data_IF_189656060694
#
_entry.id   IF_189656060694
#
_cell.length_a   1.000
_cell.length_b   1.000
_cell.length_c   1.000
_cell.angle_alpha   90.00
_cell.angle_beta   90.00
_cell.angle_gamma   90.00
#
_symmetry.space_group_name_H-M   'P 1'
#
loop_
_entity.id
_entity.type
_entity.pdbx_description
1 polymer ?
#
# COMPACT_ATOMS: atom_id res chain seq x y z
N UNK A 1 65.93 -32.09 46.71
CA UNK A 1 66.42 -32.84 45.46
C UNK A 1 65.05 -33.45 44.89
N UNK A 2 64.97 -33.35 43.87
CA UNK A 2 65.37 -32.34 42.08
C UNK A 2 64.43 -32.57 41.28
N UNK A 3 64.19 -31.19 41.28
CA UNK A 3 62.71 -30.45 40.57
C UNK A 3 62.70 -31.10 39.10
N UNK A 4 62.32 -32.32 38.42
CA UNK A 4 62.46 -32.39 36.99
C UNK A 4 61.84 -31.68 35.64
N UNK A 5 62.70 -30.68 35.56
CA UNK A 5 62.30 -29.98 34.34
C UNK A 5 61.99 -30.58 33.24
N UNK A 6 60.43 -30.92 33.11
CA UNK A 6 60.12 -31.05 31.36
C UNK A 6 60.54 -30.15 30.43
N UNK A 7 61.42 -30.67 29.55
CA UNK A 7 61.95 -29.71 28.44
C UNK A 7 60.49 -29.07 28.07
N UNK A 8 60.24 -28.04 27.37
CA UNK A 8 59.10 -27.30 26.63
C UNK A 8 59.59 -27.43 25.31
N UNK A 9 58.57 -28.41 24.22
CA UNK A 9 59.30 -28.94 23.20
C UNK A 9 58.91 -26.88 22.51
N UNK A 10 59.90 -26.67 22.15
CA UNK A 10 59.70 -25.22 21.39
C UNK A 10 59.11 -25.60 19.80
N UNK A 11 57.96 -25.37 19.56
CA UNK A 11 57.45 -25.75 18.34
C UNK A 11 58.25 -24.68 17.60
N UNK A 12 58.89 -25.17 16.34
CA UNK A 12 59.44 -24.45 15.31
C UNK A 12 58.07 -23.61 14.93
N UNK A 13 58.83 -22.34 15.15
CA UNK A 13 57.90 -21.31 14.35
C UNK A 13 58.49 -21.16 12.92
N UNK A 14 58.31 -22.13 12.02
CA UNK A 14 58.24 -22.28 10.30
C UNK A 14 57.32 -20.84 10.09
N UNK A 15 58.02 -19.68 10.17
CA UNK A 15 57.84 -18.45 9.51
C UNK A 15 58.42 -18.60 7.93
N UNK A 16 57.10 -19.51 7.52
CA UNK A 16 57.58 -19.15 5.76
C UNK A 16 58.08 -18.22 5.27
N UNK A 17 58.92 -18.57 4.59
CA UNK A 17 60.01 -17.51 3.56
C UNK A 17 58.83 -17.03 2.91
N UNK A 18 59.13 -15.48 3.18
CA UNK A 18 58.03 -14.68 2.51
C UNK A 18 56.86 -15.09 1.19
N UNK A 19 55.86 -15.62 1.44
CA UNK A 19 54.97 -15.77 0.44
C UNK A 19 54.36 -14.62 -0.31
N UNK A 20 55.02 -14.74 -1.71
CA UNK A 20 55.50 -12.99 -2.47
C UNK A 20 53.48 -13.21 -3.15
N UNK A 21 53.09 -12.11 -3.29
CA UNK A 21 52.02 -11.73 -4.13
C UNK A 21 51.94 -12.73 -5.53
N UNK A 22 52.67 -12.56 -5.82
CA UNK A 22 52.64 -13.54 -7.56
C UNK A 22 52.64 -15.10 -6.86
N UNK A 23 53.22 -15.59 -6.04
CA UNK A 23 53.19 -16.58 -5.67
C UNK A 23 51.76 -17.29 -5.25
N UNK A 24 51.09 -16.34 -4.27
CA UNK A 24 49.66 -16.80 -3.86
C UNK A 24 48.51 -16.82 -4.85
N UNK A 25 49.03 -15.37 -6.23
CA UNK A 25 48.10 -15.36 -7.54
C UNK A 25 48.10 -16.37 -8.51
N UNK A 26 49.39 -16.86 -8.15
CA UNK A 26 50.06 -18.05 -9.45
C UNK A 26 48.88 -19.70 -8.77
N UNK A 27 49.02 -19.87 -7.47
CA UNK A 27 48.84 -20.72 -6.48
C UNK A 27 46.96 -21.08 -6.89
N UNK A 28 46.62 -19.68 -6.84
CA UNK A 28 45.15 -19.75 -7.44
C UNK A 28 44.40 -19.78 -8.89
N UNK A 29 45.44 -19.93 -9.19
CA UNK A 29 44.95 -20.52 -10.79
C UNK A 29 43.76 -19.45 -11.58
N UNK A 30 44.24 -17.95 -11.50
CA UNK A 30 43.02 -16.94 -12.39
C UNK A 30 41.81 -16.55 -11.23
N UNK A 31 41.65 -17.48 -10.20
CA UNK A 31 40.63 -16.73 -9.15
C UNK A 31 40.92 -15.71 -8.78
N UNK A 32 42.29 -15.48 -7.92
CA UNK A 32 42.50 -13.44 -8.00
C UNK A 32 41.89 -12.90 -8.77
N UNK A 33 42.35 -12.70 -10.43
CA UNK A 33 41.14 -12.05 -11.14
C UNK A 33 39.74 -12.14 -11.25
N UNK A 34 39.27 -13.34 -11.41
CA UNK A 34 37.53 -13.23 -10.83
C UNK A 34 37.48 -12.63 -9.48
N UNK A 35 37.85 -12.54 -8.99
CA UNK A 35 37.91 -11.55 -7.50
C UNK A 35 37.83 -10.18 -7.68
N UNK A 36 39.32 -9.94 -8.18
CA UNK A 36 39.45 -8.82 -8.69
C UNK A 36 38.60 -7.92 -9.88
N UNK A 37 38.29 -8.79 -10.59
CA UNK A 37 36.89 -8.48 -11.30
C UNK A 37 36.06 -7.84 -10.90
N UNK A 38 35.31 -8.56 -10.22
CA UNK A 38 34.14 -8.56 -9.42
C UNK A 38 33.78 -7.38 -8.56
N UNK A 39 35.54 -6.92 -7.85
CA UNK A 39 35.35 -5.77 -6.82
C UNK A 39 34.52 -4.58 -7.39
N UNK A 40 34.50 -4.51 -8.57
CA UNK A 40 34.08 -3.15 -9.38
C UNK A 40 32.53 -3.27 -9.83
N UNK A 41 32.08 -4.64 -10.29
CA UNK A 41 30.55 -4.40 -10.34
C UNK A 41 29.83 -4.41 -9.14
N UNK A 42 30.30 -5.35 -8.17
CA UNK A 42 29.86 -5.42 -6.88
C UNK A 42 29.45 -3.73 -6.46
N UNK A 43 30.55 -3.06 -6.10
CA UNK A 43 30.86 -1.67 -5.94
C UNK A 43 29.82 -0.39 -6.34
N UNK A 44 29.45 -0.52 -8.10
CA UNK A 44 29.14 0.18 -8.60
C UNK A 44 27.75 -0.39 -8.14
N UNK A 45 26.72 -1.60 -8.07
CA UNK A 45 25.82 -1.52 -7.69
C UNK A 45 25.51 -1.60 -5.99
N UNK A 46 25.98 -2.00 -5.20
CA UNK A 46 26.18 -1.33 -3.31
C UNK A 46 25.86 0.24 -4.14
N UNK A 47 26.49 1.03 -4.42
CA UNK A 47 26.42 2.09 -4.63
C UNK A 47 24.98 2.90 -5.40
N UNK A 48 24.87 2.16 -6.62
CA UNK A 48 23.47 2.63 -6.97
C UNK A 48 22.25 1.95 -5.88
N UNK A 49 22.06 0.84 -5.33
CA UNK A 49 21.08 0.29 -4.12
C UNK A 49 21.46 1.31 -3.11
N UNK A 50 22.26 1.72 -2.70
CA UNK A 50 22.03 2.40 -1.30
C UNK A 50 21.64 3.79 -1.63
N UNK A 51 21.52 4.74 -2.93
CA UNK A 51 21.00 5.67 -3.16
C UNK A 51 19.74 5.90 -3.07
N UNK A 52 19.19 7.04 -3.18
CA UNK A 52 17.87 7.53 -2.97
C UNK A 52 17.06 7.44 -3.94
N UNK A 53 17.68 7.26 -5.29
CA UNK A 53 17.24 7.15 -6.70
C UNK A 53 17.48 5.71 -7.50
N UNK A 54 17.80 5.09 -6.46
CA UNK A 54 17.88 3.44 -7.05
C UNK A 54 17.24 3.11 -8.31
N UNK A 55 16.05 2.92 -8.01
CA UNK A 55 15.05 2.31 -9.24
C UNK A 55 15.66 2.98 -10.19
N UNK A 56 16.13 4.38 -10.66
CA UNK A 56 16.68 5.18 -11.95
C UNK A 56 17.83 4.46 -12.14
N UNK A 57 18.90 4.36 -11.19
CA UNK A 57 19.82 3.82 -11.46
C UNK A 57 20.14 2.87 -12.49
N UNK A 58 19.16 1.38 -11.77
CA UNK A 58 19.13 0.35 -12.72
C UNK A 58 18.28 0.56 -13.94
N UNK A 59 17.45 1.51 -14.33
CA UNK A 59 16.70 1.60 -15.10
C UNK A 59 17.95 1.98 -16.54
N UNK A 60 18.72 2.95 -15.76
CA UNK A 60 19.83 3.59 -16.74
C UNK A 60 20.70 2.73 -17.15
N UNK A 61 20.73 1.65 -16.39
CA UNK A 61 22.21 0.56 -16.32
C UNK A 61 21.58 -0.38 -16.55
N UNK A 62 21.24 -1.21 -17.45
CA UNK A 62 20.29 -2.57 -17.99
C UNK A 62 21.58 -4.07 -17.76
N UNK A 63 22.40 -3.50 -17.86
CA UNK A 63 23.68 -4.87 -18.09
C UNK A 63 23.74 -4.87 -16.66
N UNK A 64 23.76 -4.50 -15.58
CA UNK A 64 24.80 -4.52 -14.03
C UNK A 64 24.10 -5.63 -13.17
N UNK A 65 22.47 -5.43 -13.45
CA UNK A 65 22.14 -7.03 -12.55
C UNK A 65 22.43 -8.47 -13.33
N UNK A 66 22.27 -8.64 -14.89
CA UNK A 66 22.47 -9.84 -15.76
C UNK A 66 23.63 -10.09 -15.25
N UNK A 67 25.14 -9.35 -15.85
CA UNK A 67 26.18 -9.43 -15.76
C UNK A 67 26.86 -10.04 -14.38
N UNK A 68 26.39 -9.41 -13.20
CA UNK A 68 26.45 -10.00 -11.75
C UNK A 68 26.10 -11.26 -11.78
N UNK A 69 25.01 -10.92 -11.94
CA UNK A 69 24.17 -12.96 -11.86
C UNK A 69 24.69 -13.73 -12.37
N UNK A 70 25.34 -13.65 -14.28
CA UNK A 70 26.17 -14.48 -14.41
C UNK A 70 27.14 -15.09 -13.53
N UNK A 71 27.99 -14.10 -13.05
CA UNK A 71 29.28 -14.31 -12.91
C UNK A 71 29.37 -14.79 -11.49
N UNK A 72 28.08 -14.90 -10.69
CA UNK A 72 27.63 -15.21 -9.34
C UNK A 72 28.12 -15.90 -8.83
N UNK A 73 28.28 -17.38 -9.75
CA UNK A 73 28.92 -18.89 -8.99
C UNK A 73 30.18 -18.62 -9.18
N UNK A 74 30.98 -18.30 -9.98
CA UNK A 74 32.02 -18.34 -10.45
C UNK A 74 33.30 -17.34 -8.95
N UNK A 75 32.53 -16.62 -8.65
CA UNK A 75 32.54 -15.11 -7.74
C UNK A 75 32.86 -16.59 -6.29
N UNK A 76 31.54 -16.78 -5.77
CA UNK A 76 30.76 -17.83 -4.72
C UNK A 76 31.91 -18.89 -4.63
N UNK A 77 32.17 -19.39 -5.85
CA UNK A 77 33.21 -21.16 -5.90
C UNK A 77 34.72 -20.06 -5.14
N UNK A 78 35.07 -18.86 -6.15
CA UNK A 78 36.22 -18.85 -5.99
C UNK A 78 36.80 -17.86 -4.34
N UNK A 79 35.24 -17.35 -3.60
CA UNK A 79 35.32 -16.60 -2.19
C UNK A 79 36.06 -18.22 -1.74
N UNK A 80 35.35 -19.09 -1.49
CA UNK A 80 35.29 -20.58 -0.93
C UNK A 80 36.45 -21.28 -0.96
N UNK A 81 37.53 -21.24 -2.39
CA UNK A 81 38.40 -22.11 -2.86
C UNK A 81 39.63 -21.30 -2.16
N UNK A 82 39.27 -19.79 -1.84
CA UNK A 82 40.62 -19.20 -1.28
C UNK A 82 40.46 -18.90 0.32
N UNK A 83 39.11 -19.00 0.90
CA UNK A 83 38.65 -19.48 2.09
C UNK A 83 39.37 -20.64 2.32
N UNK A 84 39.02 -21.56 1.84
CA UNK A 84 39.75 -22.82 2.37
C UNK A 84 40.87 -23.22 2.11
N UNK A 85 41.99 -22.45 1.16
CA UNK A 85 43.05 -22.75 1.11
C UNK A 85 43.87 -21.95 2.37
N UNK A 86 43.67 -20.27 2.64
CA UNK A 86 43.60 -19.58 3.36
C UNK A 86 43.94 -20.13 5.07
N UNK A 87 42.57 -21.33 5.42
CA UNK A 87 42.73 -22.06 6.77
C UNK A 87 43.89 -22.97 6.29
N UNK A 88 43.89 -23.83 5.23
CA UNK A 88 44.51 -25.12 5.29
C UNK A 88 46.49 -24.64 5.44
N UNK A 89 46.62 -23.71 4.78
CA UNK A 89 47.82 -23.04 5.05
C UNK A 89 48.17 -22.00 5.58
N UNK A 90 47.20 -21.87 6.35
CA UNK A 90 47.39 -20.90 7.56
C UNK A 90 47.85 -19.41 6.93
N UNK A 91 47.32 -18.58 6.21
CA UNK A 91 48.00 -17.49 5.39
C UNK A 91 47.49 -15.96 6.28
N UNK A 92 48.87 -15.53 6.91
CA UNK A 92 48.59 -14.03 7.67
C UNK A 92 46.98 -12.94 7.06
N UNK A 93 46.80 -12.56 8.25
CA UNK A 93 44.90 -11.75 7.99
C UNK A 93 45.03 -11.10 6.92
N UNK A 94 46.71 -10.38 6.78
CA UNK A 94 47.23 -9.20 5.73
C UNK A 94 47.14 -9.57 4.58
N UNK A 95 47.28 -10.73 4.06
CA UNK A 95 47.46 -11.38 2.86
C UNK A 95 46.17 -10.66 1.88
N UNK A 96 47.11 -9.97 0.83
CA UNK A 96 46.41 -9.29 0.01
C UNK A 96 45.03 -9.65 -0.37
N UNK A 97 44.98 -11.16 -1.12
CA UNK A 97 43.73 -11.42 -1.65
C UNK A 97 43.14 -12.25 -0.69
N UNK A 98 43.40 -12.51 0.56
CA UNK A 98 42.48 -12.77 1.42
C UNK A 98 41.40 -11.65 1.99
N UNK A 99 42.63 -10.29 2.25
CA UNK A 99 41.94 -9.10 2.18
C UNK A 99 40.71 -8.73 1.58
N UNK A 100 41.33 -8.70 0.23
CA UNK A 100 40.54 -8.76 -1.25
C UNK A 100 39.17 -9.25 -1.04
N UNK A 101 39.36 -10.85 -0.55
CA UNK A 101 37.54 -11.67 -0.85
C UNK A 101 37.46 -11.48 0.85
N UNK A 102 37.70 -11.07 1.41
CA UNK A 102 36.77 -10.48 3.00
C UNK A 102 36.21 -9.50 2.40
N UNK A 103 36.61 -8.56 1.89
CA UNK A 103 35.78 -6.99 1.41
C UNK A 103 35.22 -7.79 0.43
N UNK A 104 35.10 -8.09 -0.53
CA UNK A 104 34.20 -8.77 -1.48
C UNK A 104 32.79 -9.80 -0.75
N UNK A 105 33.30 -10.52 0.24
CA UNK A 105 32.06 -11.47 0.65
C UNK A 105 31.38 -10.17 1.47
N UNK A 106 32.39 -9.29 2.41
CA UNK A 106 30.77 -8.47 3.40
C UNK A 106 30.38 -7.64 2.26
N UNK A 107 31.15 -7.30 1.18
CA UNK A 107 30.16 -6.43 0.37
C UNK A 107 29.03 -7.39 -0.63
N UNK A 108 28.98 -8.20 -0.72
CA UNK A 108 27.83 -9.04 -0.87
C UNK A 108 26.94 -9.69 -0.15
N UNK A 109 26.83 -9.48 1.57
CA UNK A 109 26.16 -9.34 2.74
C UNK A 109 26.06 -8.40 2.42
N UNK A 110 26.34 -6.81 2.43
CA UNK A 110 25.63 -5.74 2.34
C UNK A 110 24.57 -5.70 1.32
N UNK A 111 25.11 -5.77 0.08
CA UNK A 111 24.10 -6.05 -1.10
C UNK A 111 23.09 -6.85 -1.06
N UNK A 112 23.23 -7.78 -0.15
CA UNK A 112 22.04 -8.45 0.02
C UNK A 112 21.20 -8.40 0.99
N UNK A 113 21.61 -7.49 2.14
CA UNK A 113 20.54 -6.57 2.75
C UNK A 113 20.06 -5.30 1.81
N UNK A 114 20.86 -4.80 1.21
CA UNK A 114 20.10 -3.66 0.51
C UNK A 114 19.30 -4.09 -0.28
N UNK A 115 19.35 -5.05 -1.11
CA UNK A 115 18.50 -6.22 -2.51
C UNK A 115 17.12 -6.68 -1.47
N UNK A 116 17.37 -7.22 -0.38
CA UNK A 116 16.73 -7.45 0.74
C UNK A 116 15.02 -6.73 0.81
N UNK A 117 15.94 -5.42 1.57
CA UNK A 117 15.53 -4.02 1.79
C UNK A 117 14.42 -3.00 0.80
N UNK A 118 14.97 -3.57 -0.53
CA UNK A 118 15.07 -2.93 -1.75
C UNK A 118 13.43 -3.21 -1.88
N UNK A 119 13.23 -4.80 -2.18
CA UNK A 119 12.14 -5.84 -2.24
C UNK A 119 11.14 -5.36 -1.17
N UNK A 120 10.93 -5.59 -0.28
CA UNK A 120 10.29 -5.24 0.78
C UNK A 120 9.34 -3.77 0.70
N UNK A 121 10.06 -3.20 -0.24
CA UNK A 121 9.23 -1.46 -0.24
C UNK A 121 8.93 -1.66 -1.89
N UNK A 122 8.89 -2.62 -2.20
CA UNK A 122 8.21 -2.62 -3.91
C UNK A 122 7.03 -4.05 -4.12
N UNK A 123 7.43 -5.13 -2.89
CA UNK A 123 6.68 -6.78 -2.76
C UNK A 123 7.12 -6.91 -1.32
N UNK A 124 6.62 -8.30 -1.13
CA UNK A 124 6.94 -9.09 0.10
C UNK A 124 7.77 -9.77 -0.04
N UNK A 125 8.90 -9.86 0.12
CA UNK A 125 10.33 -10.69 -0.27
C UNK A 125 10.19 -11.80 1.17
N UNK A 126 10.02 -13.34 -0.10
CA UNK A 126 10.27 -14.46 0.81
C UNK A 126 11.58 -14.18 1.67
N UNK A 127 11.47 -15.11 2.15
CA UNK A 127 12.40 -15.41 3.67
C UNK A 127 13.31 -16.17 2.67
N UNK A 128 14.59 -16.00 2.87
CA UNK A 128 15.57 -16.74 2.38
C UNK A 128 16.14 -16.72 1.26
N UNK A 129 15.82 -15.80 -0.07
CA UNK A 129 15.93 -15.51 -1.44
C UNK A 129 17.17 -15.26 -1.31
N UNK A 130 18.47 -15.71 -2.33
CA UNK A 130 19.64 -15.83 -2.43
C UNK A 130 19.76 -13.80 -2.80
N UNK A 131 21.13 -14.10 -3.17
CA UNK A 131 20.83 -12.19 -4.07
C UNK A 131 21.15 -11.94 -4.85
N UNK A 132 21.24 -12.76 -6.02
CA UNK A 132 21.07 -13.03 -7.32
C UNK A 132 19.37 -13.40 -7.48
N UNK A 133 18.79 -13.96 -6.67
CA UNK A 133 16.97 -13.47 -6.78
C UNK A 133 16.69 -12.38 -6.41
N UNK A 134 17.27 -12.13 -5.61
CA UNK A 134 16.29 -11.01 -5.12
C UNK A 134 16.82 -9.30 -6.31
N UNK A 135 18.15 -9.59 -6.35
CA UNK A 135 18.83 -8.41 -7.55
C UNK A 135 18.07 -8.93 -8.72
N UNK A 136 17.44 -9.42 -9.40
CA UNK A 136 17.22 -10.78 -10.26
C UNK A 136 15.30 -9.90 -10.77
N UNK A 137 14.75 -10.01 -9.29
CA UNK A 137 13.44 -9.44 -8.99
C UNK A 137 13.47 -8.19 -8.85
N UNK A 138 14.65 -7.79 -8.29
CA UNK A 138 14.47 -6.08 -8.37
C UNK A 138 14.36 -5.70 -9.06
N UNK A 139 15.12 -5.56 -9.89
CA UNK A 139 15.29 -5.34 -11.52
C UNK A 139 14.28 -5.58 -12.47
N UNK A 140 13.45 -6.35 -12.67
CA UNK A 140 12.25 -6.71 -13.01
C UNK A 140 11.22 -5.53 -12.58
N UNK A 141 11.00 -6.02 -11.32
CA UNK A 141 10.28 -4.79 -10.62
C UNK A 141 10.68 -3.07 -10.72
N UNK A 142 11.84 -2.82 -10.75
CA UNK A 142 12.57 -1.75 -11.27
C UNK A 142 12.17 -0.99 -12.65
N UNK A 143 12.06 -2.23 -13.45
CA UNK A 143 11.76 -2.33 -15.12
C UNK A 143 10.30 -1.84 -15.36
N UNK A 144 9.31 -2.39 -14.61
CA UNK A 144 8.24 -2.55 -15.30
C UNK A 144 7.48 -0.80 -15.12
N UNK A 145 7.16 -0.41 -16.78
CA UNK A 145 6.36 0.53 -16.96
C UNK A 145 5.41 0.46 -16.47
N UNK A 146 4.80 1.48 -15.41
CA UNK A 146 3.52 2.02 -15.33
C UNK A 146 2.73 3.14 -15.71
N UNK A 147 1.61 2.76 -16.03
CA UNK A 147 1.13 3.87 -17.18
C UNK A 147 -0.37 4.43 -16.48
N UNK A 148 -0.32 5.67 -16.17
CA UNK A 148 -1.17 6.50 -15.48
C UNK A 148 -2.37 6.71 -16.71
N UNK A 149 -2.88 6.51 -17.67
CA UNK A 149 -3.85 6.13 -18.64
C UNK A 149 -4.73 4.77 -18.24
N UNK A 150 -5.58 4.81 -19.10
CA UNK A 150 -6.45 3.73 -18.85
C UNK A 150 -6.22 2.86 -19.85
N UNK A 151 -5.78 1.51 -19.95
CA UNK A 151 -5.86 0.39 -20.86
C UNK A 151 -6.97 0.34 -21.77
N UNK A 152 -6.93 0.06 -22.99
CA UNK A 152 -8.39 -0.08 -23.89
C UNK A 152 -9.06 -1.72 -22.71
N UNK A 153 -10.37 -1.01 -22.55
CA UNK A 153 -11.47 -1.99 -21.85
C UNK A 153 -11.29 -1.48 -20.27
N UNK A 154 -10.27 -1.15 -20.23
CA UNK A 154 -10.55 -0.80 -18.50
C UNK A 154 -11.46 0.97 -18.46
N UNK A 155 -12.20 0.01 -17.24
CA UNK A 155 -12.85 1.10 -16.77
C UNK A 155 -12.70 1.62 -15.15
N UNK A 156 -12.70 3.24 -15.43
CA UNK A 156 -12.52 4.00 -14.25
C UNK A 156 -13.50 3.50 -12.84
N UNK A 157 -12.84 3.02 -11.99
CA UNK A 157 -14.26 2.89 -10.62
C UNK A 157 -14.51 3.63 -9.85
N UNK A 158 -13.02 4.48 -9.51
CA UNK A 158 -12.99 5.26 -8.55
C UNK A 158 -11.71 6.14 -9.24
N UNK A 159 -11.75 7.59 -8.14
CA UNK A 159 -10.32 8.47 -7.94
C UNK A 159 -10.90 9.31 -6.96
N UNK A 160 -9.67 9.04 -6.18
CA UNK A 160 -9.64 10.00 -4.77
C UNK A 160 -8.14 10.47 -5.03
N UNK A 161 -8.35 11.45 -4.34
CA UNK A 161 -7.38 13.09 -4.34
C UNK A 161 -6.98 12.89 -2.79
N UNK A 162 -5.62 12.49 -2.56
CA UNK A 162 -5.23 13.15 -1.07
C UNK A 162 -5.38 14.22 -0.23
N UNK A 163 -5.63 15.38 -1.41
CA UNK A 163 -5.60 16.68 -0.85
C UNK A 163 -6.38 17.68 -1.94
N UNK A 164 -7.75 17.78 -1.78
CA UNK A 164 -8.51 18.45 -3.00
C UNK A 164 -9.98 18.91 -3.05
N UNK A 165 -10.59 19.47 -1.89
CA UNK A 165 -11.40 20.36 -2.01
C UNK A 165 -13.15 19.63 -2.49
N UNK A 166 -13.08 18.66 -2.74
CA UNK A 166 -14.42 18.15 -2.60
C UNK A 166 -15.70 18.03 -1.86
N UNK A 167 -17.23 18.30 -2.47
CA UNK A 167 -17.65 19.19 -1.58
C UNK A 167 -18.91 18.21 -0.46
N UNK A 168 -18.34 17.20 0.22
CA UNK A 168 -18.85 16.26 1.07
C UNK A 168 -19.17 16.91 2.44
N UNK A 169 -20.06 16.72 3.23
CA UNK A 169 -20.67 17.08 4.20
C UNK A 169 -19.30 17.79 5.42
N UNK A 170 -18.54 18.19 5.23
CA UNK A 170 -17.33 18.92 5.92
C UNK A 170 -18.11 18.97 7.34
N UNK A 171 -19.24 19.05 7.98
CA UNK A 171 -19.37 19.30 9.15
C UNK A 171 -19.69 17.78 10.32
N UNK A 172 -19.85 16.74 9.43
CA UNK A 172 -19.80 15.73 10.02
C UNK A 172 -18.58 14.42 9.98
N UNK A 173 -17.84 14.87 8.71
CA UNK A 173 -16.36 13.71 9.15
C UNK A 173 -15.69 14.92 10.24
N UNK A 174 -15.55 16.31 10.04
CA UNK A 174 -14.32 16.87 10.97
C UNK A 174 -14.42 16.84 12.92
N UNK A 175 -15.57 16.11 13.04
CA UNK A 175 -15.94 15.93 14.41
C UNK A 175 -15.46 14.59 14.56
N UNK A 176 -15.24 13.39 13.48
CA UNK A 176 -14.94 12.04 13.92
C UNK A 176 -13.26 12.26 13.52
N UNK A 177 -12.24 11.79 14.10
CA UNK A 177 -10.91 11.16 13.81
C UNK A 177 -9.80 12.09 13.00
N UNK A 178 -9.73 13.07 13.05
CA UNK A 178 -8.13 13.82 13.51
C UNK A 178 -8.03 12.91 15.27
N UNK A 179 -7.04 12.27 15.07
CA UNK A 179 -6.55 11.81 16.04
C UNK A 179 -6.31 12.81 17.04
N UNK A 180 -6.41 12.55 18.68
CA UNK A 180 -5.76 13.59 19.33
C UNK A 180 -4.75 14.08 19.52
N UNK A 181 -3.76 12.96 19.15
CA UNK A 181 -1.96 13.44 18.86
C UNK A 181 -2.06 14.37 17.85
N UNK A 182 -2.50 14.51 16.94
CA UNK A 182 -2.02 15.40 15.87
C UNK A 182 -2.81 16.36 16.17
N UNK A 183 -4.30 16.85 16.43
CA UNK A 183 -4.07 18.22 17.25
C UNK A 183 -3.15 18.93 18.29
N UNK A 184 -2.99 17.86 19.21
CA UNK A 184 -1.95 18.44 20.03
C UNK A 184 -0.28 18.50 19.56
N UNK A 185 -0.15 17.99 18.35
CA UNK A 185 0.98 17.82 18.15
C UNK A 185 1.30 19.65 17.46
N UNK A 186 0.29 19.64 16.69
CA UNK A 186 0.46 20.83 16.04
C UNK A 186 -0.09 21.94 16.63
N UNK A 187 -0.76 22.26 17.75
CA UNK A 187 -0.75 22.78 18.99
C UNK A 187 0.59 23.09 19.53
N UNK A 188 1.16 21.98 20.30
CA UNK A 188 2.60 22.15 20.81
C UNK A 188 3.61 22.61 19.74
N UNK A 189 3.52 21.77 18.75
CA UNK A 189 4.58 22.91 17.45
C UNK A 189 4.69 24.32 17.33
N UNK A 190 3.43 24.93 17.56
CA UNK A 190 3.02 26.12 17.32
C UNK A 190 3.05 26.64 18.65
N UNK A 191 3.04 26.39 19.70
CA UNK A 191 3.37 27.10 21.12
C UNK A 191 4.56 27.15 21.20
N UNK A 192 5.40 25.88 20.80
CA UNK A 192 7.00 25.80 21.02
C UNK A 192 7.46 27.07 19.72
N UNK A 193 7.69 27.00 18.75
CA UNK A 193 7.67 28.12 17.99
C UNK A 193 7.54 29.14 18.25
N UNK A 194 5.94 29.72 18.82
CA UNK A 194 5.54 30.95 19.07
C UNK A 194 6.20 31.61 20.45
N UNK A 195 6.57 30.71 21.49
CA UNK A 195 7.52 31.08 22.39
C UNK A 195 8.87 31.44 21.67
N UNK A 196 9.66 31.00 21.21
CA UNK A 196 11.09 30.90 20.33
C UNK A 196 11.05 32.48 19.50
N UNK A 197 9.44 32.48 19.06
CA UNK A 197 9.29 33.63 17.83
C UNK A 197 9.77 35.16 19.06
N UNK A 198 8.74 34.92 20.34
CA UNK A 198 8.88 35.99 21.24
C UNK A 198 9.91 36.24 21.82
N UNK A 199 10.97 34.72 21.81
CA UNK A 199 12.05 34.86 22.77
C UNK A 199 13.06 35.57 22.18
N UNK A 200 13.05 35.60 20.87
CA UNK A 200 14.16 36.14 19.71
C UNK A 200 14.43 37.22 19.73
N UNK A 201 15.60 37.86 19.26
CA UNK A 201 16.52 39.07 19.92
C UNK A 201 16.38 39.87 18.59
N UNK A 202 15.79 41.26 18.67
CA UNK A 202 15.55 42.29 17.58
C UNK A 202 16.17 41.91 16.34
N UNK A 203 17.48 41.59 16.05
CA UNK A 203 18.02 41.24 15.14
C UNK A 203 17.62 40.19 14.02
N UNK A 204 17.04 39.26 14.87
CA UNK A 204 17.09 37.75 14.11
C UNK A 204 15.32 37.68 13.96
N UNK A 205 14.58 37.94 14.15
CA UNK A 205 12.84 38.76 14.47
C UNK A 205 12.52 38.19 13.03
N UNK A 206 13.13 38.46 11.80
CA UNK A 206 12.50 37.85 10.48
C UNK A 206 13.20 36.59 10.32
N UNK A 207 14.35 35.99 10.91
CA UNK A 207 15.05 34.98 10.51
C UNK A 207 14.00 33.51 11.70
N UNK A 208 13.32 34.14 12.83
CA UNK A 208 13.04 33.41 13.42
C UNK A 208 11.37 33.49 13.16
N UNK A 209 10.78 34.21 12.58
CA UNK A 209 9.12 34.18 11.74
C UNK A 209 9.69 33.23 10.83
N UNK A 210 10.59 33.10 9.92
CA UNK A 210 10.72 32.30 8.58
C UNK A 210 10.95 30.53 9.14
N UNK A 211 11.65 30.09 10.51
CA UNK A 211 11.84 29.49 11.27
C UNK A 211 10.39 29.11 11.76
N UNK A 212 9.67 29.76 12.21
CA UNK A 212 8.12 30.27 13.26
C UNK A 212 7.03 29.18 11.73
N UNK A 213 7.11 29.83 10.72
CA UNK A 213 5.94 29.38 9.52
C UNK A 213 6.68 28.00 9.17
N UNK A 214 8.33 27.56 8.66
CA UNK A 214 8.46 26.21 8.19
C UNK A 214 8.60 25.35 9.22
N UNK A 215 8.25 25.72 10.85
CA UNK A 215 8.21 24.46 11.36
C UNK A 215 7.05 24.36 11.65
N UNK A 216 6.06 25.47 12.17
CA UNK A 216 4.35 25.06 12.11
C UNK A 216 4.02 24.29 10.95
N UNK A 217 4.13 25.02 10.29
CA UNK A 217 3.80 24.26 8.69
C UNK A 217 4.16 23.07 8.20
N UNK A 218 5.61 22.84 8.64
CA UNK A 218 6.34 21.16 8.41
C UNK A 218 5.34 20.05 8.65
N UNK A 219 4.65 19.86 9.28
CA UNK A 219 4.04 18.68 9.23
C UNK A 219 2.68 18.44 8.39
N UNK A 220 2.05 19.95 8.06
CA UNK A 220 1.42 19.87 7.07
C UNK A 220 1.78 19.68 5.80
N UNK A 221 3.10 20.22 5.63
CA UNK A 221 3.74 20.51 4.55
C UNK A 221 4.27 18.52 4.79
N UNK A 222 4.93 17.93 5.20
CA UNK A 222 5.87 17.01 5.14
C UNK A 222 4.18 15.56 4.52
N UNK A 223 2.62 16.01 5.20
CA UNK A 223 1.77 15.30 4.68
C UNK A 223 1.26 15.23 3.19
N UNK A 224 1.28 16.39 2.93
CA UNK A 224 1.15 17.20 1.40
C UNK A 224 2.24 16.31 0.73
N UNK A 225 3.81 16.61 0.22
CA UNK A 225 4.53 16.19 -0.12
C UNK A 225 4.73 14.38 -0.28
N UNK A 226 3.80 13.90 1.12
CA UNK A 226 3.68 12.29 0.94
C UNK A 226 2.35 12.16 0.25
N UNK A 227 1.56 13.17 -0.06
CA UNK A 227 0.31 12.86 -0.55
C UNK A 227 0.01 13.03 -2.42
N UNK A 228 -0.57 12.37 -3.04
CA UNK A 228 -1.28 11.84 -4.39
C UNK A 228 -2.63 12.03 -4.61
N UNK A 229 -2.37 10.64 -5.97
CA UNK A 229 -3.40 10.47 -6.44
C UNK A 229 -3.93 8.96 -6.52
N UNK A 230 -4.85 8.85 -6.03
CA UNK A 230 -5.19 6.84 -6.21
C UNK A 230 -6.49 6.69 -7.02
N UNK A 231 -6.32 5.98 -7.92
CA UNK A 231 -7.41 5.28 -8.93
C UNK A 231 -7.20 4.15 -9.07
N UNK A 232 -8.52 3.61 -8.66
CA UNK A 232 -9.52 2.43 -8.79
C UNK A 232 -10.09 2.09 -9.91
N UNK A 233 -9.75 1.41 -10.84
CA UNK A 233 -10.49 0.34 -12.34
C UNK A 233 -10.60 -0.64 -12.16
N UNK A 234 -11.37 -1.41 -13.19
CA UNK A 234 -11.59 -2.72 -12.94
C UNK A 234 -10.63 -3.63 -12.95
N UNK A 235 -9.56 -3.21 -13.31
CA UNK A 235 -8.13 -4.15 -13.66
C UNK A 235 -7.19 -4.03 -11.86
N UNK A 236 -6.64 -2.40 -11.96
CA UNK A 236 -5.67 -2.42 -10.82
C UNK A 236 -5.88 -1.02 -10.47
N UNK A 237 -4.92 -0.74 -9.60
CA UNK A 237 -4.66 0.12 -8.08
C UNK A 237 -4.16 0.61 -8.47
N UNK A 238 -4.09 2.11 -9.04
CA UNK A 238 -2.76 3.11 -9.05
C UNK A 238 -2.59 4.45 -7.90
N UNK A 239 -1.52 4.58 -7.83
CA UNK A 239 -1.16 5.63 -7.13
C UNK A 239 -0.10 5.92 -7.69
N UNK A 240 -0.09 7.56 -7.80
CA UNK A 240 0.70 8.69 -8.33
C UNK A 240 1.09 9.63 -7.40
N UNK A 241 1.90 9.45 -5.94
CA UNK A 241 2.38 10.05 -5.20
C UNK A 241 2.76 11.57 -5.90
N UNK A 242 3.10 12.27 -5.21
CA UNK A 242 3.15 14.07 -5.65
C UNK A 242 5.08 13.84 -6.25
N UNK A 243 5.75 13.06 -4.74
CA UNK A 243 7.35 12.86 -5.08
C UNK A 243 7.20 11.46 -5.28
N UNK A 244 7.45 10.87 -6.88
CA UNK A 244 7.82 9.02 -6.45
C UNK A 244 8.02 8.61 -7.76
N UNK A 245 7.88 7.35 -7.70
CA UNK A 245 7.54 6.71 -8.71
C UNK A 245 6.07 6.55 -8.83
N UNK A 246 5.23 6.10 -9.93
CA UNK A 246 3.67 5.63 -10.36
C UNK A 246 3.99 4.11 -9.68
N UNK A 247 2.95 3.58 -9.06
CA UNK A 247 2.58 2.25 -8.25
C UNK A 247 1.34 1.41 -8.82
N UNK A 248 1.28 0.67 -9.01
CA UNK A 248 0.43 -0.03 -9.56
C UNK A 248 0.40 -1.56 -8.72
N UNK A 249 -0.50 -1.66 -8.51
CA UNK A 249 -0.90 -3.25 -8.55
C UNK A 249 -2.45 -4.00 -8.92
N UNK A 250 -2.47 -5.20 -9.55
CA UNK A 250 -3.50 -5.53 -10.11
C UNK A 250 -4.61 -6.38 -8.94
N UNK A 251 -6.04 -5.93 -9.04
CA UNK A 251 -6.99 -6.35 -8.67
C UNK A 251 -6.73 -7.83 -8.04
N UNK A 252 -6.77 -8.77 -9.23
CA UNK A 252 -6.84 -9.79 -9.20
C UNK A 252 -5.37 -10.70 -8.66
N UNK A 253 -4.72 -10.10 -7.79
CA UNK A 253 -3.58 -10.49 -7.14
C UNK A 253 -3.36 -10.21 -5.81
N UNK A 254 -4.67 -9.34 -5.44
CA UNK A 254 -4.81 -9.09 -3.82
C UNK A 254 -5.70 -10.52 -3.27
N UNK A 255 -4.88 -10.93 -2.57
CA UNK A 255 -5.34 -12.20 -1.50
C UNK A 255 -6.18 -11.55 -0.85
N UNK A 256 -6.67 -12.45 0.35
CA UNK A 256 -7.48 -12.28 0.96
C UNK A 256 -7.29 -11.39 2.70
N UNK A 257 -7.69 -10.75 3.24
CA UNK A 257 -6.60 -9.68 3.64
C UNK A 257 -5.63 -9.14 3.54
N UNK A 258 -5.39 -9.09 2.09
CA UNK A 258 -4.45 -8.18 1.55
C UNK A 258 -4.41 -6.76 1.45
N UNK A 259 -5.83 -6.24 1.83
CA UNK A 259 -6.40 -4.80 1.74
C UNK A 259 -6.07 -4.62 3.49
N UNK A 260 -5.41 -3.05 3.72
CA UNK A 260 -5.44 -3.10 5.58
C UNK A 260 -5.03 -1.16 5.40
N UNK A 261 -5.83 -0.78 6.70
CA UNK A 261 -5.77 0.79 6.95
C UNK A 261 -5.03 0.64 7.93
N UNK A 262 -3.67 1.02 7.63
CA UNK A 262 -2.58 1.19 8.91
C UNK A 262 -2.84 2.65 9.59
N UNK A 263 -3.65 3.14 9.18
CA UNK A 263 -3.87 4.66 9.82
C UNK A 263 -5.11 5.48 9.26
N UNK A 264 -5.86 6.12 9.75
CA UNK A 264 -7.24 6.40 9.72
C UNK A 264 -6.99 7.21 7.96
N UNK A 265 -5.74 7.36 7.64
CA UNK A 265 -5.63 8.39 6.13
C UNK A 265 -4.46 7.12 4.89
N UNK A 266 -4.04 6.20 5.82
CA UNK A 266 -2.84 5.25 4.92
C UNK A 266 -3.45 3.78 4.73
N UNK A 267 -3.51 3.97 2.72
CA UNK A 267 -3.95 2.32 2.89
C UNK A 267 -3.10 2.10 2.21
N UNK A 268 -2.79 0.45 2.48
CA UNK A 268 -1.50 -0.69 2.61
C UNK A 268 -1.99 -1.72 1.71
N UNK A 269 -2.04 -2.22 0.23
CA UNK A 269 -2.42 -3.09 -0.50
C UNK A 269 -1.21 -3.95 -0.76
N UNK A 270 -1.67 -5.16 -0.26
CA UNK A 270 -0.46 -6.41 -0.80
C UNK A 270 -1.27 -7.20 -1.71
N UNK A 271 -1.04 -7.51 -3.10
CA UNK A 271 -0.84 -8.52 -3.79
C UNK A 271 0.59 -8.64 -4.77
N UNK A 272 0.89 -8.78 -5.72
CA UNK A 272 1.82 -8.62 -6.87
C UNK A 272 2.81 -7.80 -6.70
N UNK A 273 2.44 -6.39 -6.06
CA UNK A 273 3.55 -5.70 -5.37
C UNK A 273 2.78 -5.05 -4.16
N UNK A 274 3.72 -4.55 -3.34
CA UNK A 274 3.02 -3.86 -1.89
C UNK A 274 2.85 -2.56 -2.51
N UNK A 275 1.26 -1.63 -2.84
CA UNK A 275 1.29 -0.76 -2.42
C UNK A 275 1.09 0.27 -1.72
N UNK A 276 1.17 1.37 -1.52
CA UNK A 276 1.09 1.89 -0.13
C UNK A 276 0.67 3.48 -0.64
N UNK A 277 -0.46 4.01 -0.67
CA UNK A 277 -1.48 5.63 -0.59
C UNK A 277 -0.90 6.04 0.77
N UNK A 278 -0.77 6.76 1.06
CA UNK A 278 -1.01 7.66 2.33
C UNK A 278 -1.62 9.18 2.59
N UNK A 279 -1.92 9.45 3.62
CA UNK A 279 -2.67 10.94 3.49
C UNK A 279 -4.02 10.54 2.36
N UNK A 280 -4.85 9.84 2.09
CA UNK A 280 -5.66 9.75 1.71
C UNK A 280 -7.16 9.71 2.57
N UNK A 281 -7.65 11.33 2.10
CA UNK A 281 -8.62 11.47 2.90
C UNK A 281 -9.69 10.33 2.97
N UNK A 282 -10.44 9.23 1.71
CA UNK A 282 -11.43 8.53 1.99
C UNK A 282 -10.66 7.15 1.94
N UNK A 283 -9.73 7.05 2.91
CA UNK A 283 -8.64 5.64 2.69
C UNK A 283 -9.70 4.48 3.27
N UNK A 284 -11.10 4.53 4.37
CA UNK A 284 -11.98 3.17 4.62
C UNK A 284 -12.38 3.49 2.94
N UNK A 285 -13.02 4.60 2.79
CA UNK A 285 -14.24 3.70 1.37
C UNK A 285 -13.26 2.88 0.12
N UNK A 286 -12.18 3.66 -0.05
CA UNK A 286 -10.93 3.57 -0.72
C UNK A 286 -10.73 2.24 -0.63
N UNK A 287 -10.39 1.65 0.76
CA UNK A 287 -10.19 -0.26 1.02
C UNK A 287 -11.30 -1.18 1.02
N UNK A 288 -12.25 -0.04 1.04
CA UNK A 288 -13.85 -0.96 0.85
C UNK A 288 -13.89 -1.24 -0.69
N UNK A 289 -14.00 -0.58 -1.48
CA UNK A 289 -13.72 -0.34 -2.97
C UNK A 289 -13.01 -1.37 -3.32
N UNK A 290 -11.91 -1.34 -3.03
CA UNK A 290 -10.80 -2.47 -3.05
C UNK A 290 -10.73 -4.29 -2.87
N UNK A 291 -11.46 -3.90 -1.79
CA UNK A 291 -12.20 -5.11 -0.66
C UNK A 291 -13.28 -5.56 -1.58
N UNK A 292 -14.62 -4.95 -2.57
CA UNK A 292 -15.10 -5.42 -3.27
C UNK A 292 -14.73 -5.52 -4.55
N UNK A 293 -14.05 -5.04 -5.00
CA UNK A 293 -14.02 -4.95 -6.65
C UNK A 293 -12.25 -5.80 -7.23
N UNK A 294 -11.76 -6.23 -6.05
CA UNK A 294 -11.09 -7.66 -5.79
C UNK A 294 -11.70 -9.15 -6.45
N UNK A 295 -12.83 -9.15 -5.68
CA UNK A 295 -13.88 -10.18 -5.90
C UNK A 295 -14.25 -10.75 -7.34
N UNK A 296 -14.31 -11.67 -7.94
CA UNK A 296 -14.56 -12.02 -9.57
C UNK A 296 -16.06 -11.15 -10.02
N UNK A 297 -16.93 -11.62 -9.17
CA UNK A 297 -18.18 -10.74 -9.87
C UNK A 297 -18.21 -9.32 -10.32
N UNK A 298 -18.14 -8.50 -9.10
CA UNK A 298 -18.11 -7.18 -8.98
C UNK A 298 -16.80 -6.61 -10.28
N UNK A 299 -15.67 -7.45 -10.09
CA UNK A 299 -14.54 -7.02 -11.09
C UNK A 299 -14.92 -7.25 -12.25
N UNK A 300 -16.12 -8.97 -12.91
CA UNK A 300 -16.55 -8.74 -14.19
C UNK A 300 -17.21 -7.73 -14.32
N UNK A 301 -17.95 -7.29 -13.42
CA UNK A 301 -19.24 -6.40 -13.96
C UNK A 301 -18.26 -4.90 -13.95
N UNK A 302 -17.56 -4.59 -13.25
CA UNK A 302 -17.15 -2.88 -13.45
C UNK A 302 -16.54 -2.99 -14.49
N UNK A 303 -15.77 -4.09 -15.54
CA UNK A 303 -15.13 -4.28 -17.02
C UNK A 303 -16.26 -4.09 -17.59
N UNK A 304 -17.67 -4.04 -17.63
CA UNK A 304 -18.82 -3.64 -18.89
C UNK A 304 -18.98 -2.73 -18.76
N UNK A 305 -18.74 -1.27 -17.76
CA UNK A 305 -19.28 -0.09 -17.48
C UNK A 305 -20.60 0.13 -17.24
N UNK A 306 -20.91 -0.92 -17.06
CA UNK A 306 -22.62 -0.78 -16.80
C UNK A 306 -23.03 -0.67 -15.04
N UNK A 307 -23.67 0.73 -14.77
CA UNK A 307 -24.07 0.47 -13.09
C UNK A 307 -25.57 1.02 -13.25
N UNK A 308 -26.60 -0.31 -12.47
CA UNK A 308 -27.81 -0.11 -11.84
C UNK A 308 -28.11 1.29 -11.88
N UNK A 309 -29.05 2.04 -13.20
CA UNK A 309 -29.52 2.84 -12.94
C UNK A 309 -31.35 2.93 -12.33
N UNK A 310 -31.46 1.56 -12.30
CA UNK A 310 -32.47 0.85 -11.62
C UNK A 310 -32.44 1.30 -10.10
N UNK A 311 -31.67 1.58 -9.72
CA UNK A 311 -31.65 1.26 -8.16
C UNK A 311 -31.22 2.79 -7.79
N UNK A 312 -31.56 3.36 -6.70
CA UNK A 312 -31.28 4.25 -5.83
C UNK A 312 -30.71 4.03 -4.26
N UNK A 313 -29.90 4.47 -3.68
CA UNK A 313 -29.41 4.25 -2.77
C UNK A 313 -29.30 5.44 -1.85
N UNK A 314 -29.96 5.36 -0.87
CA UNK A 314 -30.27 6.80 -0.10
C UNK A 314 -30.25 7.11 2.01
N UNK A 315 -29.80 7.45 1.84
CA UNK A 315 -30.03 7.95 3.84
C UNK A 315 -31.03 7.72 4.49
N UNK A 316 -31.87 6.81 5.17
CA UNK A 316 -33.31 7.29 5.27
C UNK A 316 -33.34 6.25 6.96
N UNK A 317 -34.44 6.78 7.54
CA UNK A 317 -35.16 6.49 9.12
C UNK A 317 -36.52 5.60 8.42
N UNK A 318 -36.47 4.12 9.23
CA UNK A 318 -37.44 3.58 9.56
C UNK A 318 -38.06 3.64 10.81
N UNK A 319 -39.22 4.48 11.25
CA UNK A 319 -40.00 5.30 12.40
C UNK A 319 -38.56 6.02 13.18
N UNK A 320 -38.02 5.28 14.10
CA UNK A 320 -37.32 5.71 15.30
C UNK A 320 -35.49 5.58 14.28
N UNK A 321 -35.48 4.16 13.79
CA UNK A 321 -34.27 4.01 13.44
C UNK A 321 -33.57 4.69 12.22
N UNK A 322 -32.48 5.24 12.41
CA UNK A 322 -31.49 5.31 11.12
C UNK A 322 -31.07 4.58 10.38
N UNK A 323 -31.02 4.67 8.91
CA UNK A 323 -29.71 3.67 8.28
C UNK A 323 -30.14 4.07 6.95
N UNK A 324 -29.84 2.83 5.58
CA UNK A 324 -29.73 3.59 4.65
C UNK A 324 -30.81 2.23 3.84
N UNK A 325 -31.43 3.02 2.66
CA UNK A 325 -32.29 2.24 2.03
C UNK A 325 -31.62 2.62 0.46
N UNK A 326 -31.84 0.78 0.05
CA UNK A 326 -32.04 0.63 -1.29
C UNK A 326 -33.09 0.62 -2.00
N UNK A 327 -33.51 1.18 -3.11
CA UNK A 327 -35.07 1.55 -3.57
C UNK A 327 -34.76 0.75 -4.96
N UNK A 328 -35.00 -0.74 -5.52
CA UNK A 328 -35.32 -1.20 -6.82
C UNK A 328 -36.57 -1.04 -7.08
N UNK A 329 -36.41 -1.97 -8.69
CA UNK A 329 -37.67 -2.51 -8.98
C UNK A 329 -38.76 -2.99 -8.34
N UNK A 330 -38.49 -4.38 -7.89
CA UNK A 330 -39.20 -5.07 -6.58
C UNK A 330 -39.37 -4.65 -5.47
N UNK A 331 -39.23 -3.61 -4.88
CA UNK A 331 -39.21 -3.43 -3.46
C UNK A 331 -38.59 -2.26 -2.87
N UNK A 332 -37.92 -1.99 -1.73
CA UNK A 332 -37.04 -1.55 -0.91
C UNK A 332 -36.49 -2.56 0.09
N UNK A 333 -35.40 -2.17 0.76
CA UNK A 333 -34.56 -2.92 1.49
C UNK A 333 -33.91 -1.66 2.48
N UNK A 334 -33.83 -1.68 3.67
CA UNK A 334 -33.44 -0.82 4.76
C UNK A 334 -32.75 -1.54 5.76
N UNK A 335 -31.17 -1.20 5.70
CA UNK A 335 -30.13 -1.28 6.36
C UNK A 335 -29.86 -0.71 7.55
N UNK A 336 -29.50 -0.55 9.17
CA UNK A 336 -29.14 0.37 10.21
C UNK A 336 -28.01 1.01 10.23
N UNK A 337 -27.73 2.21 10.39
CA UNK A 337 -26.97 2.73 10.11
C UNK A 337 -25.52 2.12 11.47
N UNK A 338 -24.52 1.81 11.12
CA UNK A 338 -23.12 1.28 12.02
C UNK A 338 -23.08 -0.13 11.61
N UNK A 339 -23.80 -0.45 10.51
CA UNK A 339 -23.81 -1.98 9.88
C UNK A 339 -22.74 -2.68 9.05
N UNK A 340 -21.95 -1.27 8.47
CA UNK A 340 -21.40 -1.38 7.32
C UNK A 340 -20.28 -2.65 7.14
N UNK A 341 -19.64 -3.25 8.19
CA UNK A 341 -18.74 -4.62 8.48
C UNK A 341 -19.79 -5.85 8.30
N UNK A 342 -20.50 -5.45 8.92
CA UNK A 342 -22.00 -7.22 9.23
C UNK A 342 -22.12 -6.89 7.20
N UNK A 343 -22.93 -5.88 6.94
CA UNK A 343 -22.86 -5.92 5.33
C UNK A 343 -21.96 -6.29 4.68
N UNK A 344 -20.86 -5.64 4.55
CA UNK A 344 -19.82 -5.95 3.69
C UNK A 344 -19.03 -7.93 4.11
N UNK A 345 -19.40 -8.37 5.02
CA UNK A 345 -19.24 -9.62 5.57
C UNK A 345 -20.25 -10.22 4.61
N UNK A 346 -21.75 -9.67 4.80
CA UNK A 346 -22.41 -10.29 4.15
C UNK A 346 -22.27 -11.09 2.71
N UNK A 347 -21.76 -9.83 1.97
CA UNK A 347 -21.22 -9.68 0.57
C UNK A 347 -20.01 -10.39 0.07
N UNK A 348 -19.24 -10.47 1.12
CA UNK A 348 -17.80 -11.09 0.80
C UNK A 348 -17.54 -12.97 1.20
N UNK A 349 -18.36 -12.91 2.46
CA UNK A 349 -18.70 -14.22 3.08
C UNK A 349 -17.64 -14.40 3.80
N UNK A 350 -16.90 -13.87 4.02
CA UNK A 350 -15.71 -13.16 4.93
C UNK A 350 -14.81 -12.41 6.03
N UNK A 351 -14.99 -12.52 7.07
CA UNK A 351 -14.70 -11.57 8.18
C UNK A 351 -13.69 -10.49 7.39
N UNK A 352 -13.66 -9.14 7.56
CA UNK A 352 -12.88 -8.59 7.11
C UNK A 352 -12.90 -7.40 8.36
N UNK A 353 -11.07 -6.64 8.27
CA UNK A 353 -10.43 -5.73 9.39
C UNK A 353 -10.76 -4.89 8.73
N UNK A 354 -11.69 -4.02 8.17
CA UNK A 354 -11.59 -2.59 7.43
C UNK A 354 -12.84 -2.31 8.58
N UNK A 355 -12.40 -0.99 8.73
CA UNK A 355 -13.34 0.17 9.50
C UNK A 355 -13.71 1.14 8.95
N UNK A 356 -14.52 2.40 9.47
CA UNK A 356 -14.93 3.46 8.63
C UNK A 356 -15.66 3.50 8.02
N UNK A 357 -16.43 3.03 7.36
CA UNK A 357 -17.54 3.26 6.68
C UNK A 357 -19.14 2.93 6.90
N UNK A 358 -19.92 2.88 6.25
CA UNK A 358 -21.44 2.21 6.32
C UNK A 358 -21.88 1.82 5.23
N UNK A 359 -23.34 1.34 5.55
CA UNK A 359 -23.67 0.22 4.61
C UNK A 359 -23.96 0.93 3.15
N UNK A 360 -24.38 2.54 2.99
CA UNK A 360 -24.64 3.12 1.32
C UNK A 360 -23.21 2.97 0.99
N UNK A 361 -21.90 3.05 1.17
CA UNK A 361 -21.07 2.47 0.33
C UNK A 361 -20.54 1.22 -0.10
N UNK A 362 -21.25 0.13 0.69
CA UNK A 362 -21.33 -1.36 0.41
C UNK A 362 -22.71 -1.42 -1.17
N UNK A 363 -23.88 -0.85 -0.68
CA UNK A 363 -24.70 -0.83 -1.68
C UNK A 363 -24.47 -0.30 -2.79
N UNK A 364 -23.50 1.13 -2.72
CA UNK A 364 -23.28 1.62 -4.17
C UNK A 364 -22.66 1.49 -4.51
N UNK A 365 -21.33 0.62 -4.12
CA UNK A 365 -20.46 -0.59 -4.85
C UNK A 365 -21.26 -1.73 -5.60
N UNK A 366 -22.28 -1.68 -4.74
CA UNK A 366 -23.17 -3.39 -5.11
C UNK A 366 -24.14 -3.00 -6.74
N UNK A 367 -24.14 -2.12 -6.76
CA UNK A 367 -24.73 -1.09 -8.58
C UNK A 367 -23.76 -1.38 -9.57
N UNK A 368 -22.23 -1.85 -9.25
CA UNK A 368 -21.96 -2.74 -10.46
C UNK A 368 -22.28 -4.15 -10.58
N UNK A 369 -23.03 -4.29 -9.93
CA UNK A 369 -23.72 -6.30 -10.34
C UNK A 369 -24.64 -6.02 -11.76
N UNK A 370 -25.04 -7.01 -12.07
CA UNK A 370 -26.47 -7.11 -12.80
C UNK A 370 -27.40 -7.10 -11.54
N UNK A 371 -28.96 -7.16 -11.64
CA UNK A 371 -29.86 -6.87 -11.00
C UNK A 371 -30.30 -8.02 -10.29
N UNK A 372 -30.20 -9.26 -10.52
CA UNK A 372 -30.40 -10.62 -9.78
C UNK A 372 -29.24 -10.74 -8.93
N UNK A 373 -27.92 -10.16 -9.34
CA UNK A 373 -26.69 -10.08 -8.24
C UNK A 373 -26.86 -9.23 -6.86
N UNK A 374 -27.41 -8.14 -7.55
CA UNK A 374 -27.88 -7.17 -6.98
C UNK A 374 -28.55 -7.49 -5.74
N UNK A 375 -29.76 -7.65 -6.28
CA UNK A 375 -30.85 -8.02 -4.91
C UNK A 375 -30.57 -9.00 -4.07
N UNK A 376 -29.70 -10.43 -4.88
CA UNK A 376 -29.43 -11.51 -3.85
C UNK A 376 -28.40 -11.14 -3.10
N UNK A 377 -27.17 -9.84 -3.29
CA UNK A 377 -26.19 -9.68 -2.28
C UNK A 377 -27.44 -8.66 -1.05
N UNK A 378 -28.12 -7.97 -1.74
CA UNK A 378 -28.93 -6.99 -0.91
C UNK A 378 -29.90 -8.04 0.18
N UNK A 379 -30.54 -8.73 -0.24
CA UNK A 379 -31.01 -9.79 0.57
C UNK A 379 -30.11 -10.51 1.67
N UNK A 380 -29.16 -10.99 1.47
CA UNK A 380 -28.31 -11.54 2.83
C UNK A 380 -27.53 -10.36 3.11
N UNK A 381 -27.32 -9.36 2.97
CA UNK A 381 -27.25 -7.80 3.86
C UNK A 381 -28.21 -7.72 4.87
N UNK A 382 -29.43 -7.13 4.33
CA UNK A 382 -30.75 -7.22 5.28
C UNK A 382 -31.07 -8.14 6.25
N UNK A 383 -30.63 -9.74 5.95
CA UNK A 383 -30.60 -10.93 6.77
C UNK A 383 -29.46 -10.72 7.76
N UNK A 384 -28.60 -10.54 7.07
CA UNK A 384 -27.42 -10.38 8.44
C UNK A 384 -27.26 -9.19 9.29
N UNK A 385 -27.92 -7.84 8.85
CA UNK A 385 -27.90 -6.47 9.50
C UNK A 385 -29.02 -6.66 10.20
N UNK A 386 -29.89 -7.82 11.00
CA UNK A 386 -31.45 -7.23 11.20
C UNK A 386 -31.96 -6.43 10.65
N UNK A 387 -31.84 -6.09 9.22
CA UNK A 387 -32.74 -5.28 8.45
C UNK A 387 -34.23 -5.47 8.24
N UNK A 388 -35.02 -4.75 7.40
CA UNK A 388 -36.45 -4.90 6.65
C UNK A 388 -36.27 -4.97 5.09
N UNK A 389 -36.46 -5.85 4.42
CA UNK A 389 -37.11 -5.88 3.25
C UNK A 389 -38.50 -5.67 2.71
N UNK A 390 -39.28 -5.25 2.22
CA UNK A 390 -40.57 -4.27 1.82
C UNK A 390 -40.58 -4.78 0.37
N UNK A 391 -41.50 -5.74 0.30
CA UNK A 391 -41.82 -5.85 -1.82
C UNK A 391 -42.42 -4.88 -2.10
N UNK A 392 -42.82 -4.38 -3.13
CA UNK A 392 -43.31 -3.30 -3.91
C UNK A 392 -45.11 -3.47 -3.81
N UNK A 393 -45.07 -4.67 -3.63
CA UNK A 393 -47.04 -4.91 -3.20
C UNK A 393 -47.59 -4.78 -1.72
N UNK A 394 -46.32 -5.08 -1.20
CA UNK A 394 -46.86 -4.88 0.77
C UNK A 394 -46.56 -3.22 0.68
N UNK A 395 -45.55 -2.25 0.15
CA UNK A 395 -45.61 -0.60 0.61
C UNK A 395 -46.22 -0.15 -0.12
N UNK A 396 -46.51 1.42 0.03
CA UNK A 396 -46.86 2.42 -0.59
C UNK A 396 -45.97 3.34 -0.65
N UNK A 397 -46.13 4.03 -1.53
CA UNK A 397 -45.38 5.75 -1.84
C UNK A 397 -46.33 6.59 -1.60
N UNK A 398 -46.09 7.01 -0.58
CA UNK A 398 -46.93 8.69 -0.07
C UNK A 398 -46.50 9.67 -0.28
N UNK A 399 -47.21 10.10 -2.28
CA UNK A 399 -46.63 11.44 -2.80
C UNK A 399 -46.77 12.51 -1.92
N UNK A 400 -45.66 13.93 -2.66
CA UNK A 400 -45.90 15.06 -1.74
C UNK A 400 -44.37 16.03 -2.11
N UNK A 401 -43.85 15.81 -1.47
CA UNK A 401 -42.17 16.82 -2.10
C UNK A 401 -42.06 15.99 -3.06
N UNK A 402 -40.72 16.50 -3.75
CA UNK A 402 -39.48 15.75 -4.71
C UNK A 402 -38.63 15.00 -3.90
N UNK A 403 -38.47 14.17 -4.68
CA UNK A 403 -37.89 13.13 -3.93
C UNK A 403 -36.01 13.31 -3.19
N UNK A 404 -35.43 14.37 -3.63
CA UNK A 404 -34.77 15.09 -3.38
C UNK A 404 -34.68 16.04 -1.84
N UNK A 405 -35.73 16.28 -1.51
CA UNK A 405 -36.33 16.64 -0.48
C UNK A 405 -36.87 15.50 0.75
N UNK A 406 -37.32 14.69 0.35
CA UNK A 406 -38.60 13.62 0.56
C UNK A 406 -39.42 12.57 0.33
N UNK A 407 -38.89 11.34 0.68
CA UNK A 407 -39.12 10.27 0.25
C UNK A 407 -39.80 10.01 1.63
N UNK A 408 -41.52 9.30 1.34
CA UNK A 408 -41.60 8.84 2.49
C UNK A 408 -43.07 7.45 1.64
N UNK A 409 -42.41 6.18 2.21
CA UNK A 409 -42.84 4.75 1.84
C UNK A 409 -43.84 4.50 3.39
N UNK A 410 -44.77 3.87 3.14
CA UNK A 410 -45.45 3.03 4.71
C UNK A 410 -45.92 1.68 4.38
N UNK A 411 -45.87 0.72 5.48
CA UNK A 411 -46.15 -0.84 5.08
C UNK A 411 -47.06 -0.68 6.64
N UNK A 412 -48.40 -0.91 6.55
CA UNK A 412 -48.58 -1.90 8.02
C UNK A 412 -48.48 -0.74 9.15
N UNK A 413 -48.26 0.56 8.96
CA UNK A 413 -48.17 1.66 10.06
C UNK A 413 -46.74 1.75 10.01
N UNK A 414 -46.10 0.92 9.79
CA UNK A 414 -44.74 1.25 9.79
C UNK A 414 -44.30 2.59 8.57
N UNK A 415 -43.26 3.63 8.56
CA UNK A 415 -43.16 4.57 8.15
C UNK A 415 -41.75 4.57 7.28
N UNK A 416 -41.15 4.85 6.74
CA UNK A 416 -39.58 5.15 6.08
C UNK A 416 -39.68 6.24 5.56
N UNK A 417 -38.74 7.15 6.04
CA UNK A 417 -38.94 8.49 5.35
C UNK A 417 -37.30 8.76 4.88
N UNK A 418 -36.68 8.99 3.89
CA UNK A 418 -35.35 9.46 3.71
C UNK A 418 -35.11 10.75 2.37
N UNK A 419 -34.04 10.73 1.78
CA UNK A 419 -34.11 11.83 0.88
C UNK A 419 -32.97 11.55 0.02
N UNK A 420 -32.93 11.47 -1.47
CA UNK A 420 -32.17 10.64 -2.35
C UNK A 420 -30.82 11.69 -2.62
N UNK A 421 -29.71 11.66 -2.99
CA UNK A 421 -28.73 12.61 -3.38
C UNK A 421 -29.26 13.42 -4.97
N UNK A 422 -28.61 14.44 -5.82
CA UNK A 422 -29.44 14.85 -6.73
C UNK A 422 -29.14 13.99 -7.72
N UNK A 423 -27.84 13.16 -7.85
CA UNK A 423 -27.22 12.28 -9.12
C UNK A 423 -28.09 11.00 -9.14
N UNK A 424 -29.25 10.93 -8.20
CA UNK A 424 -29.99 9.67 -8.45
C UNK A 424 -31.41 10.05 -7.93
N UNK A 425 -32.11 11.61 -8.12
CA UNK A 425 -32.78 11.85 -8.40
C UNK A 425 -33.95 10.77 -9.60
N UNK A 426 -33.48 11.28 -10.81
CA UNK A 426 -34.11 10.72 -11.81
C UNK A 426 -34.60 9.00 -11.99
N UNK A 427 -33.44 8.54 -11.15
CA UNK A 427 -33.78 6.86 -10.92
C UNK A 427 -35.05 6.64 -10.12
N UNK A 428 -34.80 7.31 -8.41
CA UNK A 428 -35.87 7.10 -7.76
C UNK A 428 -37.47 7.86 -8.25
N UNK A 429 -37.32 8.93 -8.69
CA UNK A 429 -38.36 9.35 -9.63
C UNK A 429 -38.89 8.42 -10.52
N UNK A 430 -38.24 7.42 -11.08
CA UNK A 430 -38.60 6.67 -12.72
C UNK A 430 -39.13 5.48 -11.44
N UNK A 431 -38.61 4.72 -10.67
CA UNK A 431 -39.28 3.64 -9.85
C UNK A 431 -40.39 3.87 -9.18
N UNK A 432 -40.18 5.25 -8.51
CA UNK A 432 -41.72 5.78 -7.67
C UNK A 432 -42.69 5.76 -8.45
N UNK A 433 -42.61 6.20 -9.70
CA UNK A 433 -44.01 6.44 -10.67
C UNK A 433 -44.75 5.25 -10.64
N UNK A 434 -43.77 3.96 -10.33
CA UNK A 434 -45.13 2.44 -10.60
C UNK A 434 -44.76 2.01 -9.29
N UNK A 435 -44.94 2.16 -8.40
CA UNK A 435 -45.11 2.28 -6.57
C UNK A 435 -46.21 2.00 -6.52
N UNK A 436 -46.97 1.51 -5.47
CA UNK A 436 -48.56 1.77 -4.89
C UNK A 436 -48.39 3.11 -4.39
N UNK A 437 -49.78 3.69 -4.67
CA UNK A 437 -49.67 4.91 -4.26
C UNK A 437 -50.90 5.41 -3.01
#
# INVERSE_FOLDING_TARGET
MLSRAMPERSRPSTALPGLTVADVERQLEGRAEVLAAARRPYAELEKALSGRRWRRALTRRPELVPALVAEAQAVEESLERVQRRAVQEAWPDDTPVLKAARELSARRERLTRLARRRLDVLTVAPEGVSLEEALTRLDALARQEVRWSLNPGEVLVHEAFAQGYRRRDKARQLRSELPPHYGWRLAVSWLAAFAVFILAPSSMKKMAGFLFLVIGMAPSLWDLLRSGHARLTSERLLWKPLFGALQEVRLGTIGEGGVRVERAWDVCVIGDHRWRARSVWEAPELALLIELHRQPPLRGAAREGVRLDSVAVFPAKLGKQKGFCALGPQGLSFIPEGQGTQALRAVTGHPSTLRGFESDQVLDALRWLPEEEFDACVTRMVEATGGAAWSRAEARYVPGSPVWRRIRIERGGLKLTGRVEWDQQDAAERLLRDWPR
#
